data_IF_899913074986
#
_entry.id   IF_899913074986
#
_cell.length_a   1.000
_cell.length_b   1.000
_cell.length_c   1.000
_cell.angle_alpha   90.00
_cell.angle_beta   90.00
_cell.angle_gamma   90.00
#
_symmetry.space_group_name_H-M   'P 1'
#
loop_
_entity.id
_entity.type
_entity.pdbx_description
1 polymer ?
#
# COMPACT_ATOMS: atom_id res chain seq x y z
N UNK A 1 1.96 -7.94 0.26
CA UNK A 1 3.54 -8.24 1.06
C UNK A 1 3.75 -7.35 2.42
N UNK A 2 3.86 -8.31 3.14
CA UNK A 2 4.08 -8.20 4.83
C UNK A 2 6.20 -8.39 5.19
N UNK A 3 6.69 -7.11 5.57
CA UNK A 3 8.06 -6.97 5.71
C UNK A 3 8.71 -7.05 6.93
N UNK A 4 7.74 -7.94 7.76
CA UNK A 4 7.85 -7.52 9.21
C UNK A 4 7.98 -5.88 9.88
N UNK A 5 8.75 -5.46 10.50
CA UNK A 5 8.74 -3.81 10.90
C UNK A 5 10.63 -3.70 10.59
N UNK A 6 10.97 -3.63 9.53
CA UNK A 6 12.46 -3.49 9.62
C UNK A 6 13.11 -2.00 10.31
N UNK A 7 14.01 -2.06 10.76
CA UNK A 7 14.93 -0.72 10.81
C UNK A 7 14.29 -0.53 12.58
N UNK A 8 13.77 -0.96 13.26
CA UNK A 8 13.61 -0.95 14.72
C UNK A 8 14.08 -2.14 15.53
N UNK A 9 15.16 -1.95 16.41
CA UNK A 9 15.63 -2.56 17.46
C UNK A 9 15.16 -2.90 18.51
N UNK A 10 15.12 -3.55 19.37
CA UNK A 10 13.90 -3.36 20.96
C UNK A 10 15.31 -3.89 21.63
N UNK A 11 16.03 -3.52 22.74
CA UNK A 11 16.80 -4.60 23.91
C UNK A 11 18.49 -4.79 22.80
N UNK A 12 18.18 -3.80 21.75
CA UNK A 12 19.29 -4.89 20.70
C UNK A 12 19.24 -5.85 19.91
N UNK A 13 17.93 -6.09 19.79
CA UNK A 13 17.12 -7.25 19.06
C UNK A 13 16.20 -6.54 17.86
N UNK A 14 16.17 -7.40 16.69
CA UNK A 14 15.67 -6.79 15.45
C UNK A 14 14.26 -7.34 15.79
N UNK A 15 13.23 -6.96 15.62
CA UNK A 15 11.57 -7.14 14.91
C UNK A 15 11.66 -7.74 13.58
N UNK A 16 11.60 -9.16 13.28
CA UNK A 16 11.53 -10.01 12.25
C UNK A 16 9.99 -10.09 11.44
N UNK A 17 9.28 -10.69 11.98
CA UNK A 17 8.30 -11.09 11.61
C UNK A 17 6.91 -11.05 12.34
N UNK A 18 5.86 -10.74 12.04
CA UNK A 18 4.21 -11.53 12.70
C UNK A 18 4.68 -12.51 14.05
N UNK A 19 3.73 -12.06 15.51
CA UNK A 19 3.78 -13.43 16.00
C UNK A 19 2.92 -14.43 15.31
N UNK A 20 2.42 -15.63 16.09
CA UNK A 20 1.27 -16.67 15.06
C UNK A 20 0.04 -16.53 15.90
N UNK A 21 0.18 -15.22 17.08
CA UNK A 21 -1.13 -14.95 17.34
C UNK A 21 -2.16 -14.25 16.07
N UNK A 22 -1.34 -13.76 15.51
CA UNK A 22 -1.74 -12.20 14.61
C UNK A 22 -2.13 -12.99 13.22
N UNK A 23 -1.62 -14.16 13.16
CA UNK A 23 -1.53 -15.25 12.00
C UNK A 23 -2.54 -16.34 11.48
N UNK A 24 -2.65 -16.72 13.00
CA UNK A 24 -3.18 -18.36 12.80
C UNK A 24 -4.76 -18.27 12.27
N UNK A 25 -5.46 -16.93 12.24
CA UNK A 25 -6.94 -16.74 12.01
C UNK A 25 -7.13 -16.18 11.00
N UNK A 26 -6.00 -16.18 9.99
CA UNK A 26 -5.99 -15.97 8.60
C UNK A 26 -6.02 -17.02 7.59
N UNK A 27 -6.65 -16.79 6.60
CA UNK A 27 -6.02 -17.71 5.75
C UNK A 27 -4.80 -17.72 4.35
N UNK A 28 -4.53 -15.88 4.89
CA UNK A 28 -3.40 -15.48 4.47
C UNK A 28 -1.87 -15.78 4.75
N UNK A 29 -0.96 -15.82 3.87
CA UNK A 29 0.63 -16.11 4.00
C UNK A 29 1.27 -14.65 4.19
N UNK A 30 1.48 -14.12 5.57
CA UNK A 30 1.87 -13.19 5.68
C UNK A 30 3.62 -12.91 5.92
N UNK A 31 3.65 -13.85 6.71
CA UNK A 31 5.57 -14.04 7.10
C UNK A 31 6.31 -14.22 5.85
N UNK A 32 5.91 -15.19 4.81
CA UNK A 32 6.57 -15.84 3.27
C UNK A 32 6.74 -14.64 2.40
N UNK A 33 5.59 -13.63 2.39
CA UNK A 33 4.85 -13.04 1.54
C UNK A 33 5.98 -11.82 1.01
N UNK A 34 6.65 -11.58 1.81
CA UNK A 34 8.18 -10.86 1.33
C UNK A 34 8.85 -11.48 -0.02
N UNK A 35 9.49 -12.62 0.91
CA UNK A 35 9.99 -13.83 0.19
C UNK A 35 9.30 -14.24 -1.36
N UNK A 36 8.01 -14.60 -1.48
CA UNK A 36 7.06 -14.56 -2.43
C UNK A 36 7.61 -13.51 -3.74
N UNK A 37 7.17 -12.09 -2.77
CA UNK A 37 7.58 -10.85 -4.07
C UNK A 37 9.21 -10.69 -4.60
N UNK A 38 9.85 -11.01 -3.81
CA UNK A 38 11.18 -10.93 -4.21
C UNK A 38 11.58 -12.22 -5.42
N UNK A 39 11.00 -13.18 -5.05
CA UNK A 39 10.95 -14.41 -6.12
C UNK A 39 9.79 -14.00 -7.79
N UNK A 40 8.73 -13.46 -7.05
CA UNK A 40 7.91 -12.77 -8.56
C UNK A 40 8.84 -12.01 -9.12
N UNK A 41 9.79 -10.99 -8.99
CA UNK A 41 10.31 -10.39 -9.25
C UNK A 41 11.57 -10.63 -9.84
N UNK A 42 12.14 -11.12 -9.24
CA UNK A 42 12.90 -12.50 -9.82
C UNK A 42 12.95 -13.14 -11.38
N UNK A 43 11.84 -13.38 -11.71
CA UNK A 43 11.02 -14.25 -12.51
C UNK A 43 10.68 -13.04 -13.88
N UNK A 44 9.86 -11.68 -13.07
CA UNK A 44 9.82 -10.85 -14.27
C UNK A 44 11.54 -10.23 -14.69
N UNK A 45 12.42 -10.03 -14.04
CA UNK A 45 13.44 -9.85 -15.06
C UNK A 45 14.36 -11.12 -15.61
N UNK A 46 13.99 -12.34 -15.33
CA UNK A 46 14.46 -13.63 -16.20
C UNK A 46 13.74 -13.71 -17.43
N UNK A 47 12.16 -12.93 -17.14
CA UNK A 47 11.50 -13.12 -18.09
C UNK A 47 11.65 -12.02 -19.47
N UNK A 48 12.39 -11.06 -18.81
CA UNK A 48 12.51 -9.39 -19.17
C UNK A 48 11.47 -9.02 -19.32
N UNK A 49 10.42 -9.12 -18.45
CA UNK A 49 9.05 -8.50 -18.16
C UNK A 49 9.32 -6.77 -18.10
N UNK A 50 8.95 -5.93 -19.06
CA UNK A 50 8.73 -4.73 -19.29
C UNK A 50 7.89 -3.68 -17.73
N UNK A 51 7.09 -4.36 -18.36
CA UNK A 51 6.37 -3.38 -18.04
C UNK A 51 4.94 -5.18 -16.81
N UNK A 52 4.87 -4.22 -15.36
CA UNK A 52 3.85 -5.00 -14.60
C UNK A 52 3.10 -4.25 -13.84
N UNK A 53 1.76 -4.91 -13.56
CA UNK A 53 0.78 -4.16 -13.35
C UNK A 53 0.60 -4.61 -11.85
N UNK A 54 0.66 -4.18 -10.98
CA UNK A 54 -0.30 -4.22 -10.04
C UNK A 54 -1.39 -4.22 -9.01
N UNK A 55 -2.41 -5.45 -9.17
CA UNK A 55 -3.73 -5.24 -9.20
C UNK A 55 -4.23 -5.06 -7.50
N UNK A 56 -3.94 -4.08 -6.60
CA UNK A 56 -4.23 -4.03 -5.52
C UNK A 56 -3.98 -5.00 -4.14
N UNK A 57 -3.96 -4.84 -3.13
CA UNK A 57 -3.74 -5.34 -2.00
C UNK A 57 -2.38 -6.27 -2.26
N UNK A 58 -1.15 -4.91 -2.37
CA UNK A 58 0.56 -4.97 -2.74
C UNK A 58 1.40 -5.23 -1.54
N UNK A 59 0.24 -4.54 -0.37
CA UNK A 59 0.38 -4.32 1.17
C UNK A 59 -0.04 -5.02 1.41
N UNK A 60 0.20 -5.15 3.36
CA UNK A 60 -1.30 -5.81 3.93
C UNK A 60 -2.08 -5.34 4.46
N UNK A 61 -1.62 -4.00 5.40
CA UNK A 61 -2.82 -2.84 5.26
C UNK A 61 -2.34 -1.69 5.28
N UNK A 62 -1.96 -1.51 4.51
CA UNK A 62 -1.45 -0.31 3.64
C UNK A 62 -0.56 0.92 4.98
N UNK A 63 -0.05 -0.21 5.96
CA UNK A 63 1.19 0.82 6.99
C UNK A 63 2.01 1.68 6.16
N UNK A 64 2.58 2.65 6.82
CA UNK A 64 3.77 3.28 6.28
C UNK A 64 4.94 2.76 6.02
N UNK A 65 5.32 2.08 7.00
CA UNK A 65 6.67 1.01 6.81
C UNK A 65 6.28 0.07 5.75
N UNK A 66 5.04 -0.49 5.51
CA UNK A 66 5.20 -1.36 4.83
C UNK A 66 4.98 -0.96 3.34
N UNK A 67 4.52 -0.09 3.26
CA UNK A 67 4.02 1.08 1.46
C UNK A 67 5.61 1.36 1.39
N UNK A 68 6.01 1.78 2.56
CA UNK A 68 7.61 3.16 1.67
C UNK A 68 8.65 1.50 1.53
N UNK A 69 8.61 0.74 2.24
CA UNK A 69 9.33 -0.91 1.96
C UNK A 69 9.07 -0.93 0.69
N UNK A 70 7.91 -1.59 0.54
CA UNK A 70 7.67 -1.93 -1.03
C UNK A 70 7.79 -1.05 -2.00
N UNK A 71 7.58 0.23 -2.06
CA UNK A 71 7.89 1.04 -2.80
C UNK A 71 9.37 1.23 -2.83
N UNK A 72 10.45 1.23 -2.04
CA UNK A 72 11.48 1.22 -1.92
C UNK A 72 12.02 -0.71 -2.81
N UNK A 73 11.32 -1.64 -3.02
CA UNK A 73 12.00 -2.47 -3.52
C UNK A 73 11.67 -2.43 -4.90
N UNK A 74 10.27 -1.84 -5.38
CA UNK A 74 10.58 -2.13 -7.12
C UNK A 74 10.87 -0.52 -7.75
N UNK A 75 11.28 0.36 -6.80
CA UNK A 75 12.49 1.19 -7.21
C UNK A 75 13.33 0.59 -7.57
N UNK A 76 13.89 0.14 -6.58
CA UNK A 76 15.63 -0.96 -7.51
C UNK A 76 15.50 -1.43 -8.77
N UNK A 77 14.48 -2.07 -8.22
CA UNK A 77 14.13 -3.12 -9.47
C UNK A 77 13.98 -2.73 -10.55
N UNK A 78 13.24 -1.47 -10.84
CA UNK A 78 13.13 -0.61 -11.91
C UNK A 78 13.84 0.04 -12.46
N UNK A 79 15.01 0.99 -11.66
CA UNK A 79 16.34 1.24 -11.74
C UNK A 79 17.31 0.75 -12.51
N UNK A 80 17.10 -1.04 -11.44
CA UNK A 80 18.49 -2.13 -12.04
C UNK A 80 18.35 -2.62 -12.94
N UNK A 81 16.90 -3.05 -13.19
CA UNK A 81 16.18 -3.94 -14.68
C UNK A 81 15.66 -3.22 -15.50
N UNK A 82 14.80 -1.76 -15.36
CA UNK A 82 14.40 -1.03 -17.03
C UNK A 82 13.09 -1.64 -16.41
N UNK A 83 12.36 -2.32 -15.50
CA UNK A 83 10.98 -2.77 -15.48
C UNK A 83 10.41 -1.63 -14.77
N UNK A 84 8.96 -0.83 -15.47
CA UNK A 84 7.89 -0.03 -14.78
C UNK A 84 7.11 -1.11 -14.55
N UNK A 85 6.19 -0.24 -13.39
CA UNK A 85 5.51 -0.44 -12.38
C UNK A 85 4.09 0.06 -12.70
N UNK A 86 2.83 -0.54 -12.65
CA UNK A 86 1.61 0.41 -12.72
C UNK A 86 1.12 -0.44 -11.65
N UNK A 87 -0.12 0.77 -10.76
CA UNK A 87 -0.26 0.13 -9.67
C UNK A 87 -1.87 0.65 -9.47
N UNK A 88 -3.02 -0.21 -8.77
CA UNK A 88 -4.09 -0.04 -8.57
C UNK A 88 -4.07 -0.05 -6.78
N UNK A 89 -5.12 0.53 -6.15
CA UNK A 89 -5.14 0.35 -4.68
C UNK A 89 -5.91 -0.59 -4.86
N UNK A 90 -5.60 -1.89 -3.71
CA UNK A 90 -6.53 -2.46 -3.19
C UNK A 90 -7.10 -2.12 -1.24
N UNK A 91 -8.53 -2.58 -1.27
CA UNK A 91 -8.69 -2.40 0.01
C UNK A 91 -7.88 -2.85 1.14
N UNK A 92 -6.63 -3.37 1.11
CA UNK A 92 -5.96 -3.35 2.07
C UNK A 92 -4.56 -2.28 1.89
N UNK A 93 -4.65 -1.84 0.76
CA UNK A 93 -3.62 -0.52 0.94
C UNK A 93 -4.24 0.88 1.26
N UNK A 94 -5.16 1.02 1.03
CA UNK A 94 -6.09 2.16 1.56
C UNK A 94 -7.39 1.64 1.96
N UNK A 95 -7.18 1.88 3.48
CA UNK A 95 -8.55 1.49 4.00
C UNK A 95 -9.96 2.53 4.13
N UNK A 96 -10.35 3.31 3.04
CA UNK A 96 -11.18 4.07 3.42
C UNK A 96 -10.73 5.39 3.73
N UNK A 97 -11.59 6.65 3.22
CA UNK A 97 -11.79 8.33 3.26
C UNK A 97 -10.46 8.73 4.25
N UNK A 98 -10.25 8.28 5.60
CA UNK A 98 -9.72 8.79 7.10
C UNK A 98 -7.88 7.65 7.17
N UNK A 99 -7.36 7.86 7.49
CA UNK A 99 -6.12 7.33 8.13
C UNK A 99 -6.58 6.74 8.92
N UNK A 100 -5.91 5.74 10.14
CA UNK A 100 -6.60 5.61 11.43
C UNK A 100 -5.34 5.01 11.60
N UNK A 101 -4.76 4.92 13.53
CA UNK A 101 -3.94 4.07 13.63
C UNK A 101 -4.37 2.44 13.62
N UNK A 102 -2.48 2.19 13.40
CA UNK A 102 -2.89 0.41 13.53
C UNK A 102 -2.04 -0.20 14.67
N UNK A 103 -2.28 -1.42 14.89
CA UNK A 103 -1.19 -2.16 16.09
C UNK A 103 -1.32 -3.53 15.66
N UNK A 104 0.57 -4.10 15.68
CA UNK A 104 0.53 -5.32 15.25
C UNK A 104 1.24 -6.02 16.36
N UNK A 105 1.14 -7.41 16.29
CA UNK A 105 2.26 -7.99 17.45
C UNK A 105 3.68 -8.90 16.44
N UNK A 106 4.64 -8.16 16.72
CA UNK A 106 5.62 -8.68 15.96
C UNK A 106 6.59 -9.85 16.80
N UNK A 107 7.47 -10.63 16.64
CA UNK A 107 8.64 -11.69 17.33
C UNK A 107 10.19 -10.63 17.29
N UNK A 108 10.64 -10.38 18.11
CA UNK A 108 12.03 -10.22 18.12
C UNK A 108 13.23 -11.43 17.51
N UNK A 109 13.89 -11.58 17.44
CA UNK A 109 15.28 -12.56 16.99
C UNK A 109 15.17 -13.58 17.77
N UNK A 110 14.77 -13.28 18.93
CA UNK A 110 14.94 -14.24 20.38
C UNK A 110 13.39 -14.76 20.40
N UNK A 111 11.80 -14.61 19.73
CA UNK A 111 10.98 -14.99 19.84
C UNK A 111 10.07 -14.16 20.67
N UNK A 112 10.81 -12.99 21.33
CA UNK A 112 9.73 -12.08 22.23
C UNK A 112 8.79 -11.61 21.54
N UNK A 113 7.47 -11.55 22.22
CA UNK A 113 6.64 -10.27 21.39
C UNK A 113 6.03 -9.32 21.63
N UNK A 114 6.15 -8.23 20.63
CA UNK A 114 6.00 -6.72 20.58
C UNK A 114 5.09 -6.36 20.17
N UNK A 115 4.37 -5.99 20.97
CA UNK A 115 3.26 -4.62 19.76
C UNK A 115 3.90 -3.38 19.55
N UNK A 116 3.65 -3.38 18.26
CA UNK A 116 4.12 -1.83 17.58
C UNK A 116 2.74 -1.23 17.11
N UNK A 117 2.30 -0.62 17.55
CA UNK A 117 1.55 0.86 17.31
C UNK A 117 1.89 1.91 16.77
N UNK A 118 0.82 2.52 16.36
CA UNK A 118 0.48 4.49 16.01
C UNK A 118 -0.41 4.73 16.82
N UNK A 119 -0.94 3.99 17.59
CA UNK A 119 -1.74 4.22 18.58
C UNK A 119 -1.14 5.20 20.06
N UNK A 120 -1.09 6.65 20.04
CA UNK A 120 0.16 7.08 21.46
C UNK A 120 -0.72 6.36 23.19
N UNK A 121 -2.32 5.73 22.79
CA UNK A 121 -3.08 5.74 23.63
C UNK A 121 -2.34 3.89 24.20
N UNK A 122 -1.75 3.26 23.25
CA UNK A 122 -1.37 2.35 24.47
C UNK A 122 0.11 2.62 24.71
N UNK A 123 0.01 1.64 26.03
CA UNK A 123 1.01 1.49 27.05
C UNK A 123 1.10 0.62 27.42
N UNK A 124 2.41 0.11 28.12
CA UNK A 124 2.26 -1.33 28.48
C UNK A 124 4.01 -1.47 28.23
N UNK A 125 4.60 -3.06 28.83
CA UNK A 125 5.80 -3.52 28.76
C UNK A 125 5.62 -4.16 27.37
N UNK A 126 6.51 -3.87 26.29
CA UNK A 126 7.17 -4.68 25.29
C UNK A 126 5.57 -4.10 23.73
N UNK A 127 5.48 -2.33 24.39
CA UNK A 127 4.86 -1.65 23.50
C UNK A 127 5.50 -0.64 22.69
N UNK A 128 5.65 -0.30 21.28
CA UNK A 128 6.70 0.43 21.02
C UNK A 128 5.50 1.07 19.91
N UNK A 129 5.35 2.53 20.22
CA UNK A 129 4.83 3.21 19.99
C UNK A 129 5.65 4.37 18.35
N UNK A 130 4.68 4.06 17.25
CA UNK A 130 5.75 4.83 16.26
C UNK A 130 4.51 5.15 14.84
N UNK A 131 4.65 6.40 14.69
CA UNK A 131 3.81 6.68 13.20
C UNK A 131 4.27 5.86 12.13
N UNK A 132 5.02 4.77 11.90
CA UNK A 132 5.71 4.31 10.89
C UNK A 132 4.31 3.04 10.99
N UNK A 133 3.42 2.77 11.56
CA UNK A 133 2.40 1.65 11.93
C UNK A 133 1.19 2.69 11.52
N UNK A 134 0.85 3.75 11.27
CA UNK A 134 -0.57 4.38 11.01
C UNK A 134 -0.37 3.66 9.56
N UNK A 135 -1.87 4.09 9.37
CA UNK A 135 -2.13 4.03 7.78
C UNK A 135 -2.53 5.02 7.34
N UNK A 136 -2.45 5.66 5.91
CA UNK A 136 -3.19 6.77 5.27
C UNK A 136 -4.60 6.12 4.36
N UNK A 137 -5.63 7.34 4.77
CA UNK A 137 -6.07 7.44 3.77
C UNK A 137 -6.59 7.79 2.82
N UNK A 138 -7.08 8.63 2.10
CA UNK A 138 -7.38 9.01 0.46
C UNK A 138 -7.18 11.00 1.29
N UNK A 139 -6.23 11.31 0.28
CA UNK A 139 -6.22 10.61 -0.62
C UNK A 139 -4.12 10.64 -0.77
N UNK A 140 -3.94 11.03 0.68
CA UNK A 140 -2.63 10.95 1.05
C UNK A 140 -1.89 9.15 0.99
N UNK A 141 -2.58 8.15 1.25
CA UNK A 141 -2.28 6.82 0.55
C UNK A 141 -1.75 6.14 -0.53
N UNK A 142 -2.33 7.05 -1.37
CA UNK A 142 -1.86 6.84 -2.98
C UNK A 142 -0.22 7.95 -2.88
N UNK A 143 0.24 8.86 -2.03
CA UNK A 143 1.64 9.20 -2.39
C UNK A 143 2.63 8.56 -2.22
N UNK A 144 2.67 7.54 -1.74
CA UNK A 144 4.30 6.84 -1.65
C UNK A 144 3.99 6.42 -3.03
N UNK A 145 3.27 5.76 -3.94
CA UNK A 145 2.98 4.83 -5.02
C UNK A 145 2.61 5.74 -6.13
N UNK A 146 3.03 6.84 -5.79
CA UNK A 146 2.31 7.78 -6.55
C UNK A 146 2.94 8.11 -8.33
N UNK A 147 4.58 7.78 -8.43
CA UNK A 147 4.82 7.54 -9.41
C UNK A 147 5.10 5.76 -10.16
N UNK A 148 3.62 5.02 -9.59
CA UNK A 148 3.98 4.06 -10.18
C UNK A 148 2.21 4.28 -11.13
N UNK A 149 2.17 4.90 -11.93
CA UNK A 149 0.91 5.30 -12.51
C UNK A 149 -0.38 6.48 -11.94
N UNK A 150 -0.48 6.72 -10.51
CA UNK A 150 -1.75 7.17 -9.96
C UNK A 150 -1.40 8.81 -10.47
N UNK A 151 -0.07 9.24 -10.68
CA UNK A 151 0.36 10.46 -11.08
C UNK A 151 0.94 10.61 -12.24
N UNK A 152 0.40 11.17 -13.15
CA UNK A 152 1.75 11.48 -15.01
C UNK A 152 2.53 11.43 -14.22
N UNK A 153 3.50 10.78 -14.92
CA UNK A 153 5.10 11.13 -15.58
C UNK A 153 6.09 11.56 -16.48
N UNK A 154 6.91 12.09 -16.37
CA UNK A 154 7.27 12.83 -17.72
C UNK A 154 7.20 12.02 -18.58
N UNK A 155 7.88 10.65 -18.93
CA UNK A 155 7.84 9.51 -19.36
C UNK A 155 6.57 8.99 -19.77
N UNK A 156 5.42 9.22 -19.92
CA UNK A 156 4.12 8.79 -20.48
C UNK A 156 3.72 8.94 -21.33
N UNK A 157 3.71 8.75 -22.64
CA UNK A 157 3.15 9.30 -24.03
C UNK A 157 1.80 10.00 -23.50
N UNK A 158 0.80 9.32 -22.98
CA UNK A 158 -0.44 10.02 -22.71
C UNK A 158 -0.56 9.47 -21.18
N UNK A 159 -1.28 10.05 -20.37
CA UNK A 159 -2.11 9.81 -19.08
C UNK A 159 -3.13 11.16 -18.79
N UNK A 160 -4.06 10.17 -18.21
CA UNK A 160 -5.38 10.81 -17.87
C UNK A 160 -5.94 9.92 -16.98
N UNK A 161 -7.26 10.91 -16.25
CA UNK A 161 -7.79 10.62 -15.36
C UNK A 161 -9.55 10.45 -16.10
N UNK A 162 -10.40 9.39 -15.37
CA UNK A 162 -12.11 9.75 -15.74
C UNK A 162 -12.72 11.20 -15.31
N UNK A 163 -11.68 11.72 -14.56
CA UNK A 163 -12.15 13.51 -14.52
C UNK A 163 -11.34 14.23 -15.68
N UNK A 164 -10.38 13.87 -16.53
CA UNK A 164 -9.16 14.58 -17.12
C UNK A 164 -7.80 14.51 -17.14
N UNK A 165 -7.15 15.20 -17.90
CA UNK A 165 -5.70 15.38 -17.85
C UNK A 165 -4.76 16.08 -16.73
N UNK A 166 -5.73 16.30 -15.64
CA UNK A 166 -5.50 16.75 -14.42
C UNK A 166 -5.24 15.88 -13.22
N UNK A 167 -3.56 15.93 -12.77
CA UNK A 167 -3.01 14.60 -11.69
C UNK A 167 -3.04 15.52 -10.65
N UNK A 168 -3.68 16.54 -10.17
CA UNK A 168 -4.27 16.68 -8.92
C UNK A 168 -5.21 16.05 -8.13
N UNK A 169 -5.11 15.28 -6.83
CA UNK A 169 -5.57 14.84 -5.97
C UNK A 169 -7.28 15.37 -6.10
N UNK A 170 -7.38 16.61 -5.78
CA UNK A 170 -8.48 17.32 -5.57
C UNK A 170 -9.47 17.42 -7.10
N UNK A 171 -9.35 17.25 -7.85
CA UNK A 171 -9.63 16.72 -9.47
C UNK A 171 -10.20 15.54 -9.43
N UNK A 172 -9.94 14.63 -8.85
CA UNK A 172 -10.36 13.01 -8.59
C UNK A 172 -10.96 13.05 -7.14
N UNK A 173 -11.65 13.94 -6.53
CA UNK A 173 -12.34 13.74 -5.44
C UNK A 173 -14.05 13.35 -5.79
N UNK A 174 -14.72 12.53 -4.94
CA UNK A 174 -15.82 12.16 -5.13
C UNK A 174 -16.42 11.60 -3.91
N UNK A 175 -17.81 12.50 -3.45
CA UNK A 175 -18.89 12.00 -2.07
C UNK A 175 -19.48 10.79 -2.52
N UNK A 176 -19.33 9.76 -1.47
CA UNK A 176 -20.82 8.77 -1.20
C UNK A 176 -21.12 8.92 -0.29
N UNK A 177 -22.34 8.91 0.22
CA UNK A 177 -22.96 9.10 0.96
C UNK A 177 -23.85 8.03 1.64
N UNK A 178 -24.01 7.32 2.70
CA UNK A 178 -24.87 6.45 3.09
C UNK A 178 -26.03 6.39 2.62
N UNK A 179 -27.33 5.19 3.04
CA UNK A 179 -28.45 5.65 2.37
C UNK A 179 -29.57 6.41 2.59
N UNK A 180 -29.43 6.42 4.50
CA UNK A 180 -29.62 7.33 4.88
C UNK A 180 -29.33 8.87 4.55
N UNK A 181 -28.27 9.13 3.50
CA UNK A 181 -28.00 10.55 3.71
C UNK A 181 -27.07 10.90 4.59
N UNK A 182 -27.32 10.42 5.38
CA UNK A 182 -26.51 11.23 6.77
C UNK A 182 -24.94 11.26 7.36
N UNK A 183 -24.49 10.75 6.71
CA UNK A 183 -23.02 10.46 6.75
C UNK A 183 -22.35 10.74 5.31
N UNK A 184 -21.64 11.13 5.25
CA UNK A 184 -20.59 11.03 3.76
C UNK A 184 -19.08 10.92 3.60
N UNK A 185 -18.99 10.17 2.75
CA UNK A 185 -17.36 9.43 2.83
C UNK A 185 -16.66 10.74 1.60
N UNK A 186 -15.68 11.23 1.51
CA UNK A 186 -14.66 11.93 0.37
C UNK A 186 -13.93 10.79 0.26
N UNK A 187 -14.22 10.54 -1.13
CA UNK A 187 -13.15 9.47 -1.41
C UNK A 187 -12.57 10.14 -2.58
N UNK A 188 -10.98 9.46 -3.25
CA UNK A 188 -10.41 9.79 -4.15
C UNK A 188 -10.18 8.62 -5.42
N UNK A 189 -11.17 8.59 -6.68
CA UNK A 189 -10.89 7.38 -7.63
C UNK A 189 -9.46 7.84 -8.36
N UNK A 190 -9.10 6.58 -7.67
CA UNK A 190 -7.75 5.89 -7.85
C UNK A 190 -7.47 5.17 -9.96
N UNK A 191 -8.46 5.35 -10.68
CA UNK A 191 -8.35 5.26 -11.89
C UNK A 191 -7.61 6.06 -12.90
N UNK A 192 -6.78 5.49 -13.94
CA UNK A 192 -6.44 6.30 -14.73
C UNK A 192 -6.33 5.49 -16.21
N UNK A 193 -6.02 6.12 -17.29
CA UNK A 193 -5.57 5.19 -18.42
C UNK A 193 -4.18 6.20 -18.84
N UNK A 194 -3.22 4.86 -19.37
CA UNK A 194 -1.66 5.50 -19.17
C UNK A 194 -0.96 5.22 -20.41
N UNK A 195 -0.40 5.22 -21.70
CA UNK A 195 0.18 4.97 -22.40
C UNK A 195 1.78 4.87 -22.45
N UNK A 196 2.28 4.04 -21.77
CA UNK A 196 3.83 4.61 -21.07
C UNK A 196 5.00 4.00 -22.63
N UNK A 197 4.51 3.24 -23.65
CA UNK A 197 4.88 3.11 -25.11
C UNK A 197 4.15 3.21 -25.68
N UNK A 198 4.63 3.37 -27.12
CA UNK A 198 3.65 3.35 -28.43
C UNK A 198 2.84 2.03 -28.95
N UNK A 199 1.62 2.35 -28.53
CA UNK A 199 0.30 1.52 -28.77
C UNK A 199 0.50 0.27 -27.70
N UNK A 200 0.80 0.83 -26.36
CA UNK A 200 0.21 -0.25 -25.15
C UNK A 200 -0.26 0.76 -24.15
N UNK A 201 -1.91 0.46 -24.25
CA UNK A 201 -2.61 1.24 -23.44
C UNK A 201 -3.00 0.43 -22.56
N UNK A 202 -2.90 0.96 -21.01
CA UNK A 202 -3.37 0.22 -19.24
C UNK A 202 -4.59 1.45 -19.24
N UNK A 203 -5.33 0.23 -19.23
CA UNK A 203 -6.25 1.69 -18.71
C UNK A 203 -7.03 0.67 -17.06
N UNK A 204 -6.54 1.34 -16.16
CA UNK A 204 -6.35 0.91 -14.77
C UNK A 204 -7.69 1.27 -14.32
N UNK A 205 -8.69 0.18 -13.70
CA UNK A 205 -9.83 1.08 -12.93
C UNK A 205 -9.86 0.60 -11.47
N UNK A 206 -9.90 1.60 -10.31
CA UNK A 206 -10.29 1.41 -9.25
C UNK A 206 -11.58 1.00 -9.22
N UNK A 207 -11.92 -0.20 -8.55
CA UNK A 207 -13.06 -0.81 -7.78
C UNK A 207 -13.20 -0.86 -6.55
N UNK A 208 -12.34 0.24 -5.85
CA UNK A 208 -12.33 0.30 -4.12
C UNK A 208 -13.83 1.39 -3.97
N UNK A 209 -14.47 0.54 -3.25
CA UNK A 209 -15.85 1.86 -3.25
C UNK A 209 -15.86 1.31 -1.45
N UNK A 210 -15.98 2.39 -0.63
CA UNK A 210 -16.08 2.79 0.68
C UNK A 210 -17.49 3.45 1.04
N UNK A 211 -18.44 2.44 1.13
CA UNK A 211 -19.91 2.97 1.68
C UNK A 211 -20.56 3.50 3.15
N UNK A 212 -20.35 4.85 3.66
CA UNK A 212 -20.70 5.53 5.26
C UNK A 212 -22.06 4.33 5.46
N UNK A 213 -22.13 4.08 6.88
CA UNK A 213 -22.92 3.70 7.41
C UNK A 213 -23.92 4.30 7.77
N UNK A 214 -25.37 4.10 7.85
CA UNK A 214 -26.14 4.70 8.20
C UNK A 214 -26.02 5.35 9.88
N UNK A 215 -26.62 6.81 10.19
CA UNK A 215 -26.17 7.46 10.74
C UNK A 215 -26.82 6.85 12.24
#
# INVERSE_FOLDING_TARGET
ADFGFPGIEIEGERITMRSWSETRESTRVFNESADALHAALEEVRQRGIRHVVLLGDYTDDGQRVTTETLKGILERHRDTHGTAFYALPGNHDIFGPCGRNHTKEFLTENGKGVLVSSDARRTGEGVVITDRMYCEGYPAGLDPMGAFGYFRQPDYLHWETPFGASDAPEDRLYDVRSPDGRNVYRLMDASYLVEPEEGLWLLMIDANIFEPLDG
#
